data_IF_196677098057
#
_entry.id   IF_196677098057
#
_cell.length_a   1.000
_cell.length_b   1.000
_cell.length_c   1.000
_cell.angle_alpha   90.00
_cell.angle_beta   90.00
_cell.angle_gamma   90.00
#
_symmetry.space_group_name_H-M   'P 1'
#
loop_
_entity.id
_entity.type
_entity.pdbx_description
1 polymer ?
#
# COMPACT_ATOMS: atom_id res chain seq x y z
N UNK A 1 -12.38 -17.19 -8.60
CA UNK A 1 -11.78 -16.16 -9.32
C UNK A 1 -10.77 -15.75 -8.08
N UNK A 2 -9.48 -15.65 -8.30
CA UNK A 2 -7.99 -15.35 -7.16
C UNK A 2 -8.38 -13.74 -7.81
N UNK A 3 -9.05 -13.28 -7.17
CA UNK A 3 -8.75 -11.81 -7.09
C UNK A 3 -7.34 -11.56 -6.69
N UNK A 4 -6.42 -11.43 -7.70
CA UNK A 4 -4.98 -10.64 -7.65
C UNK A 4 -5.05 -9.27 -6.45
N UNK A 5 -4.20 -9.77 -5.76
CA UNK A 5 -3.81 -8.51 -4.76
C UNK A 5 -3.97 -7.18 -5.44
N UNK A 6 -3.85 -6.25 -4.81
CA UNK A 6 -3.52 -4.43 -6.00
C UNK A 6 -1.58 -5.04 -5.70
N UNK A 7 -1.07 -5.94 -4.66
CA UNK A 7 0.34 -5.33 -4.55
C UNK A 7 0.80 -6.40 -5.63
N UNK A 8 -0.28 -7.63 -6.17
CA UNK A 8 0.83 -8.36 -6.79
C UNK A 8 0.44 -8.19 -8.53
N UNK A 9 0.08 -7.04 -8.65
CA UNK A 9 -0.11 -5.74 -10.10
C UNK A 9 0.37 -4.91 -10.18
N UNK A 10 1.48 -4.70 -9.30
CA UNK A 10 2.70 -3.40 -9.43
C UNK A 10 3.45 -3.77 -10.01
N UNK A 11 3.94 -2.77 -11.16
CA UNK A 11 5.16 -3.00 -11.93
C UNK A 11 6.40 -2.97 -10.79
N UNK A 12 7.57 -3.61 -11.81
CA UNK A 12 8.76 -3.35 -10.71
C UNK A 12 9.60 -2.33 -9.96
N UNK A 13 8.70 -1.26 -10.73
CA UNK A 13 9.72 -0.12 -10.23
C UNK A 13 8.27 0.48 -9.04
N UNK A 14 7.09 0.73 -8.97
CA UNK A 14 6.00 0.85 -8.44
C UNK A 14 6.39 -0.51 -6.91
N UNK A 15 6.43 -1.64 -7.22
CA UNK A 15 6.51 -2.67 -6.17
C UNK A 15 7.80 -2.32 -5.52
N UNK A 16 9.11 -1.73 -5.61
CA UNK A 16 10.49 -0.95 -5.68
C UNK A 16 10.10 0.04 -4.52
N UNK A 17 8.52 0.92 -4.71
CA UNK A 17 8.75 2.03 -4.00
C UNK A 17 8.04 1.21 -2.92
N UNK A 18 6.87 0.80 -2.96
CA UNK A 18 6.14 0.34 -1.71
C UNK A 18 6.91 -0.69 -0.70
N UNK A 19 7.85 -1.59 -1.20
CA UNK A 19 8.89 -2.38 -0.38
C UNK A 19 9.62 -1.54 0.60
N UNK A 20 10.22 -0.21 -0.12
CA UNK A 20 10.87 0.79 0.28
C UNK A 20 10.19 1.23 1.52
N UNK A 21 8.93 2.07 1.40
CA UNK A 21 7.64 2.55 2.22
C UNK A 21 7.52 1.38 3.38
N UNK A 22 7.62 0.08 3.08
CA UNK A 22 6.87 -0.64 4.27
C UNK A 22 8.04 -1.24 4.89
N UNK A 23 9.50 -1.01 4.14
CA UNK A 23 10.91 -1.25 4.93
C UNK A 23 11.34 0.21 5.85
N UNK A 24 11.03 1.31 5.54
CA UNK A 24 11.22 2.70 6.58
C UNK A 24 10.02 2.65 8.04
N UNK A 25 8.58 2.29 7.59
CA UNK A 25 7.99 2.12 8.48
C UNK A 25 8.06 1.06 9.60
N UNK A 26 8.85 0.20 8.95
CA UNK A 26 8.98 -1.35 9.87
C UNK A 26 10.92 -0.55 10.83
N UNK A 27 11.75 0.16 10.34
CA UNK A 27 12.48 0.65 10.86
C UNK A 27 12.44 1.54 12.16
N UNK A 28 10.92 2.15 11.37
CA UNK A 28 10.47 3.52 12.87
C UNK A 28 9.67 2.25 13.93
N UNK A 29 9.60 1.08 13.92
CA UNK A 29 8.84 0.21 14.66
C UNK A 29 7.37 0.23 14.89
N UNK A 30 6.99 0.50 13.64
CA UNK A 30 5.80 0.85 12.96
C UNK A 30 5.03 0.28 11.97
N UNK A 31 4.85 -1.38 11.92
CA UNK A 31 5.00 -1.76 11.00
C UNK A 31 3.59 -1.80 10.06
N UNK A 32 3.15 -1.91 9.10
CA UNK A 32 2.62 -1.97 7.96
C UNK A 32 1.39 -2.53 8.16
N UNK A 33 0.45 -2.95 8.57
CA UNK A 33 -0.77 -3.94 8.32
C UNK A 33 -1.12 -4.25 6.68
N UNK A 34 -1.26 -5.51 6.60
CA UNK A 34 -1.78 -6.00 5.06
C UNK A 34 -3.01 -5.26 4.38
N UNK A 35 -3.39 -4.62 5.30
CA UNK A 35 -4.46 -3.73 4.65
C UNK A 35 -4.12 -2.91 4.28
N UNK A 36 -3.29 -1.84 5.02
CA UNK A 36 -2.69 -0.60 4.97
C UNK A 36 -1.84 -0.75 2.86
N UNK A 37 -0.51 -2.01 3.58
CA UNK A 37 -0.03 -1.92 2.29
C UNK A 37 -0.84 -2.46 1.20
N UNK A 38 -2.10 -2.56 1.02
CA UNK A 38 -2.90 -3.04 0.15
C UNK A 38 -3.63 -2.08 -0.32
N UNK A 39 -3.93 -0.61 0.54
CA UNK A 39 -3.96 0.56 0.56
C UNK A 39 -2.98 1.19 -0.38
N UNK A 40 -1.98 1.09 -0.25
CA UNK A 40 -1.06 2.36 -0.98
C UNK A 40 -0.81 1.25 -2.05
N UNK A 41 -0.67 -0.09 -2.11
CA UNK A 41 -0.31 -0.64 -3.74
C UNK A 41 -1.49 -0.18 -4.52
N UNK A 42 -3.17 0.26 -3.79
CA UNK A 42 -4.22 0.67 -4.91
C UNK A 42 -3.34 2.27 -5.34
N UNK A 43 -3.34 2.94 -4.55
CA UNK A 43 -2.78 4.04 -4.51
C UNK A 43 -1.60 4.01 -5.81
N UNK A 44 -0.33 3.61 -5.43
CA UNK A 44 0.27 3.39 -6.53
C UNK A 44 0.03 3.30 -8.00
N UNK A 45 -1.28 2.29 -7.92
CA UNK A 45 -1.98 1.77 -9.39
C UNK A 45 -2.49 2.61 -9.70
N UNK A 46 -2.95 3.69 -9.10
CA UNK A 46 -3.75 4.82 -9.30
C UNK A 46 -5.11 4.38 -9.21
N UNK A 47 -5.79 3.44 -8.72
CA UNK A 47 -7.06 3.23 -8.64
C UNK A 47 -7.70 3.87 -7.59
N UNK A 48 -6.93 4.71 -6.25
CA UNK A 48 -7.52 5.28 -5.52
C UNK A 48 -6.78 6.85 -5.92
N UNK A 49 -7.14 7.74 -5.38
CA UNK A 49 -6.79 8.98 -4.95
C UNK A 49 -6.06 9.35 -3.94
N UNK A 50 -5.57 10.22 -3.81
CA UNK A 50 -4.68 10.87 -2.06
C UNK A 50 -5.27 10.81 -1.19
N UNK A 51 -6.78 11.46 -1.67
CA UNK A 51 -7.48 11.90 -0.04
C UNK A 51 -8.20 10.53 -0.20
N UNK A 52 -8.67 9.63 -1.09
CA UNK A 52 -9.08 8.36 -0.73
C UNK A 52 -8.19 7.32 0.36
N UNK A 53 -7.07 7.47 -0.26
CA UNK A 53 -5.69 6.92 0.53
C UNK A 53 -5.48 7.27 2.15
N UNK A 54 -5.64 8.45 2.36
CA UNK A 54 -6.04 8.97 3.56
C UNK A 54 -7.09 8.69 4.25
N UNK A 55 -8.41 8.94 3.51
CA UNK A 55 -9.57 8.08 4.44
C UNK A 55 -9.57 7.06 5.18
N UNK A 56 -9.49 5.75 3.82
CA UNK A 56 -9.34 4.63 4.21
C UNK A 56 -7.78 4.06 5.56
N UNK A 57 -6.95 4.71 5.47
CA UNK A 57 -6.01 5.12 6.49
C UNK A 57 -6.54 5.27 7.58
N UNK A 58 -7.19 6.44 7.35
CA UNK A 58 -7.86 6.80 9.27
C UNK A 58 -8.95 5.83 9.15
N UNK A 59 -9.83 4.97 8.36
CA UNK A 59 -10.68 3.83 8.64
C UNK A 59 -9.92 2.92 9.49
N UNK A 60 -8.55 2.68 9.74
CA UNK A 60 -7.66 1.34 9.90
C UNK A 60 -6.80 1.58 10.97
N UNK A 61 -7.19 3.06 12.17
CA UNK A 61 -6.95 3.42 13.11
C UNK A 61 -8.01 3.27 14.12
#
# INVERSE_FOLDING_TARGET
>A
MPSERPVDRLDPEKRHQLNNLIASWRMENMPLSDKEIDIFARYLLGEITAEQRRQLLDEQL
#
